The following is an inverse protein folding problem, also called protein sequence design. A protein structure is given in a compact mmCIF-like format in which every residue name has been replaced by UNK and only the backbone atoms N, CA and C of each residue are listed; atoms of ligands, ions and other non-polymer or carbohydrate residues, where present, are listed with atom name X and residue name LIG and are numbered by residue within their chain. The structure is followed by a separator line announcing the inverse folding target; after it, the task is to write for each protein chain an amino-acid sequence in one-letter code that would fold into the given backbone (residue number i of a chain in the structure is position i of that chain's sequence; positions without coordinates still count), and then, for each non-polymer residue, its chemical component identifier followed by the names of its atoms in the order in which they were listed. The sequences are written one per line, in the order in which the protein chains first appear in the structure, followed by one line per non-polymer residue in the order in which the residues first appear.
data_IF_292484480070
#
_entry.id   IF_292484480070
#
_cell.length_a   1.000
_cell.length_b   1.000
_cell.length_c   1.000
_cell.angle_alpha   90.00
_cell.angle_beta   90.00
_cell.angle_gamma   90.00
#
_symmetry.space_group_name_H-M   'P 1'
#
loop_
_entity.id
_entity.type
_entity.pdbx_description
1 polymer ?
#
# COMPACT_ATOMS: atom_id res chain seq x y z
N UNK A 1 7.67 10.15 13.95
CA UNK A 1 7.85 10.07 12.08
C UNK A 1 7.99 8.81 11.76
N UNK A 2 6.67 8.04 11.72
CA UNK A 2 6.64 6.66 10.93
C UNK A 2 7.21 6.50 9.78
N UNK A 3 7.75 5.35 9.51
CA UNK A 3 8.36 5.39 7.87
C UNK A 3 7.23 5.38 7.08
N UNK A 4 6.66 5.72 6.24
CA UNK A 4 5.61 5.45 5.33
C UNK A 4 6.56 3.91 4.59
N UNK A 5 6.04 3.01 4.97
CA UNK A 5 6.49 1.82 4.16
C UNK A 5 5.47 1.54 2.96
N UNK A 6 6.13 1.46 1.82
CA UNK A 6 5.35 1.08 0.44
C UNK A 6 5.84 -0.44 0.29
N UNK A 7 4.30 -1.45 -0.15
CA UNK A 7 4.38 -2.96 -0.25
C UNK A 7 3.47 -3.23 -1.23
N UNK A 8 3.82 -3.60 -2.11
CA UNK A 8 3.05 -4.11 -3.63
C UNK A 8 2.83 -2.46 -4.29
N UNK A 9 3.18 -1.50 -4.45
CA UNK A 9 2.77 -0.33 -5.21
C UNK A 9 1.99 0.62 -4.34
N UNK A 10 1.53 -0.01 -2.87
CA UNK A 10 0.73 0.71 -2.21
C UNK A 10 1.54 1.41 -0.52
N UNK A 11 0.99 2.67 0.15
CA UNK A 11 1.48 3.07 0.59
C UNK A 11 1.07 2.45 2.33
N UNK A 12 1.45 2.35 3.55
CA UNK A 12 0.81 2.21 4.59
C UNK A 12 0.89 3.01 5.27
N UNK A 13 -0.29 4.03 5.70
CA UNK A 13 -0.25 4.83 6.30
C UNK A 13 -0.80 4.88 7.88
N UNK A 14 -0.03 5.64 8.75
CA UNK A 14 -0.55 5.73 10.07
C UNK A 14 -1.06 7.01 10.38
N UNK A 15 -2.64 6.45 10.23
CA UNK A 15 -3.37 7.84 10.78
C UNK A 15 -3.93 8.29 12.33
N UNK A 16 -4.05 7.06 12.82
CA UNK A 16 -3.95 6.95 14.70
C UNK A 16 -3.31 5.78 14.98
N UNK A 17 -3.26 5.65 16.38
CA UNK A 17 -2.56 4.50 17.19
C UNK A 17 -3.21 2.83 16.97
N UNK A 18 -4.22 2.79 16.30
CA UNK A 18 -4.88 1.48 15.53
C UNK A 18 -5.71 1.84 14.32
N UNK A 19 -5.35 2.94 13.66
CA UNK A 19 -5.90 2.90 12.39
C UNK A 19 -4.84 3.26 11.14
N UNK A 20 -4.52 2.02 10.40
CA UNK A 20 -3.39 2.15 9.69
C UNK A 20 -4.66 1.60 8.35
N UNK A 21 -4.05 2.79 7.05
CA UNK A 21 -4.72 2.51 5.85
C UNK A 21 -3.49 2.12 5.18
N UNK A 22 -3.80 1.44 3.70
CA UNK A 22 -3.50 0.95 2.88
C UNK A 22 -4.05 1.99 1.95
N UNK A 23 -2.79 2.79 1.30
CA UNK A 23 -3.22 3.94 0.63
C UNK A 23 -2.50 3.84 -0.51
N UNK A 24 -3.48 4.19 -2.16
CA UNK A 24 -2.70 3.83 -3.28
C UNK A 24 -1.52 5.16 -3.55
N UNK A 25 -0.78 5.09 -4.13
CA UNK A 25 0.34 6.09 -4.76
C UNK A 25 -0.27 7.08 -5.17
N UNK A 26 -1.74 7.66 -5.53
CA UNK A 26 -2.90 8.56 -5.27
C UNK A 26 -3.33 9.41 -4.50
N UNK A 27 -2.45 8.48 -3.32
CA UNK A 27 -3.64 8.82 -2.05
C UNK A 27 -4.79 8.71 -1.56
N UNK A 28 -5.53 7.48 -2.78
CA UNK A 28 -6.42 6.72 -2.09
C UNK A 28 -6.40 6.00 -1.04
N UNK A 29 -7.55 5.89 -0.39
CA UNK A 29 -7.37 4.60 0.59
C UNK A 29 -8.23 3.41 0.19
N UNK A 30 -7.25 2.48 -0.29
CA UNK A 30 -8.05 1.11 -0.72
C UNK A 30 -7.91 0.34 0.37
N UNK A 31 -7.62 0.06 1.43
CA UNK A 31 -7.91 -0.86 2.48
C UNK A 31 -8.11 -0.33 4.01
N UNK A 32 -8.86 -0.59 4.55
CA UNK A 32 -8.68 -0.37 6.69
C UNK A 32 -10.15 0.23 6.61
N UNK A 33 -10.02 0.41 8.24
CA UNK A 33 -8.77 1.00 9.19
C UNK A 33 -8.22 -0.69 9.53
N UNK A 34 -7.25 -0.88 9.49
CA UNK A 34 -6.19 -1.90 10.16
C UNK A 34 -5.77 -1.61 11.58
N UNK A 35 -5.81 -2.44 12.50
CA UNK A 35 -5.73 -2.50 14.10
C UNK A 35 -4.58 -2.00 14.12
N UNK A 36 -2.86 -2.62 13.47
CA UNK A 36 -1.79 -2.87 13.51
C UNK A 36 -1.03 -2.48 11.85
N UNK A 37 0.38 -2.02 12.18
CA UNK A 37 0.78 -2.16 10.88
C UNK A 37 1.13 -3.17 10.25
N UNK A 38 1.46 -4.42 10.65
CA UNK A 38 1.56 -5.79 10.31
C UNK A 38 0.60 -6.21 9.46
N UNK A 39 -0.82 -5.99 9.69
CA UNK A 39 -2.26 -6.16 9.57
C UNK A 39 -2.05 -5.42 8.03
N UNK A 40 -1.67 -4.39 7.96
CA UNK A 40 -2.09 -3.67 6.62
C UNK A 40 -0.76 -3.91 5.48
N UNK A 41 0.21 -4.52 5.80
CA UNK A 41 1.10 -5.13 4.83
C UNK A 41 0.95 -6.55 5.07
N UNK A 42 0.07 -7.25 5.51
CA UNK A 42 -0.20 -8.68 5.10
C UNK A 42 -0.97 -8.30 4.18
N UNK A 43 -2.45 -7.65 4.31
CA UNK A 43 -3.13 -7.62 3.36
C UNK A 43 -2.55 -7.18 2.09
N UNK A 44 -1.91 -5.71 2.01
CA UNK A 44 -0.56 -5.06 0.82
C UNK A 44 0.08 -6.11 -0.04
N UNK A 45 0.60 -6.90 0.97
CA UNK A 45 1.66 -8.45 -0.15
C UNK A 45 0.76 -9.23 -0.31
N UNK A 46 -0.20 -9.60 0.09
CA UNK A 46 -1.61 -10.40 -0.67
C UNK A 46 -2.38 -9.86 -1.68
N UNK A 47 -2.77 -7.90 -1.63
CA UNK A 47 -3.28 -7.54 -2.36
C UNK A 47 -2.54 -7.00 -3.93
N UNK A 48 -3.03 -8.60 -4.74
CA UNK A 48 -2.88 -7.84 -6.05
C UNK A 48 -4.10 -7.31 -6.96
N UNK A 49 -3.64 -5.85 -7.33
CA UNK A 49 -4.39 -5.34 -8.45
C UNK A 49 -4.31 -5.80 -9.72
N UNK A 50 -5.60 -6.94 -9.71
CA UNK A 50 -5.93 -7.49 -10.81
C UNK A 50 -6.13 -6.37 -12.57
N UNK A 51 -5.92 -5.04 -11.89
CA UNK A 51 -5.83 -4.05 -12.77
C UNK A 51 -4.22 -4.26 -13.83
N UNK A 52 -3.41 -5.54 -13.49
CA UNK A 52 -2.86 -5.71 -14.67
C UNK A 52 -0.90 -4.86 -14.22
N UNK A 53 -0.17 -5.36 -14.36
CA UNK A 53 1.11 -4.80 -14.03
C UNK A 53 1.03 -3.57 -14.72
N UNK A 54 1.53 -2.24 -14.21
CA UNK A 54 1.65 -0.90 -14.63
C UNK A 54 3.20 -1.21 -15.72
N UNK A 55 3.10 -1.10 -16.94
CA UNK A 55 4.14 -1.37 -17.93
C UNK A 55 5.31 -0.77 -17.37
N UNK A 56 5.82 -2.04 -16.38
CA UNK A 56 7.13 -1.45 -16.39
C UNK A 56 7.96 -0.96 -18.16
N UNK A 57 8.33 -0.16 -18.03
CA UNK A 57 8.64 0.30 -19.41
C UNK A 57 9.74 0.54 -19.48
N UNK A 58 10.04 -0.86 -20.45
CA UNK A 58 11.10 -1.14 -21.14
C UNK A 58 11.56 0.17 -21.57
N UNK A 59 13.14 0.68 -20.81
CA UNK A 59 13.70 1.26 -21.67
C UNK A 59 14.65 0.86 -22.11
N UNK A 60 13.95 0.59 -23.17
CA UNK A 60 14.67 0.85 -24.74
C UNK A 60 16.44 1.83 -25.17
N UNK A 61 17.17 1.22 -24.72
CA UNK A 61 19.30 1.81 -25.15
C UNK A 61 19.50 0.20 -24.88
#
# INVERSE_FOLDING_TARGET
MSATKSVNGYLIKNVSSKEWWMVAPSGEHVAGPFSSEKAAIEVAEVFEDLAGPAPRGRSKD
#
